data_IF_617867356834
#
_entry.id   IF_617867356834
#
_cell.length_a   1.000
_cell.length_b   1.000
_cell.length_c   1.000
_cell.angle_alpha   90.00
_cell.angle_beta   90.00
_cell.angle_gamma   90.00
#
_symmetry.space_group_name_H-M   'P 1'
#
loop_
_entity.id
_entity.type
_entity.pdbx_description
1 polymer ?
#
# COMPACT_ATOMS: atom_id res chain seq x y z
N UNK A 1 28.61 0.06 32.35
CA UNK A 1 28.25 0.20 31.14
C UNK A 1 28.21 1.95 30.44
N UNK A 2 29.26 1.84 29.97
CA UNK A 2 29.72 3.56 29.08
C UNK A 2 28.79 3.99 29.02
N UNK A 3 28.10 4.98 28.92
CA UNK A 3 27.04 5.98 28.53
C UNK A 3 26.67 6.28 27.06
N UNK A 4 28.23 6.06 26.59
CA UNK A 4 28.45 5.80 25.09
C UNK A 4 27.21 4.60 24.80
N UNK A 5 27.67 3.49 25.50
CA UNK A 5 26.85 2.42 25.14
C UNK A 5 25.12 2.69 25.02
N UNK A 6 24.86 3.07 25.92
CA UNK A 6 23.22 3.21 26.05
C UNK A 6 22.65 4.53 25.36
N UNK A 7 23.23 5.22 24.73
CA UNK A 7 23.38 5.95 23.46
C UNK A 7 23.39 5.95 22.08
N UNK A 8 24.41 4.61 21.84
CA UNK A 8 24.38 3.78 20.79
C UNK A 8 23.19 2.67 20.64
N UNK A 9 22.64 1.83 21.88
CA UNK A 9 21.39 1.22 21.89
C UNK A 9 20.38 2.19 21.31
N UNK A 10 19.75 3.16 21.85
CA UNK A 10 18.86 3.90 22.00
C UNK A 10 18.74 4.43 20.22
N UNK A 11 19.80 4.41 20.10
CA UNK A 11 19.59 5.20 18.51
C UNK A 11 19.23 4.03 17.34
N UNK A 12 20.19 2.96 17.80
CA UNK A 12 19.61 1.73 17.33
C UNK A 12 18.49 1.05 17.34
N UNK A 13 17.73 1.24 18.78
CA UNK A 13 15.78 0.96 18.98
C UNK A 13 15.34 1.94 18.18
N UNK A 14 15.91 3.48 17.94
CA UNK A 14 14.75 4.46 17.22
C UNK A 14 15.20 3.88 15.80
N UNK A 15 16.38 3.65 14.92
CA UNK A 15 16.08 3.29 13.46
C UNK A 15 15.45 2.32 13.37
N UNK A 16 15.96 1.35 14.53
CA UNK A 16 14.78 0.03 13.93
C UNK A 16 13.58 0.51 14.30
N UNK A 17 12.80 1.27 14.96
CA UNK A 17 11.39 1.56 15.12
C UNK A 17 11.15 2.61 13.93
N UNK A 18 11.84 3.29 13.27
CA UNK A 18 11.39 3.97 12.07
C UNK A 18 11.16 3.08 10.87
N UNK A 19 12.33 1.93 10.56
CA UNK A 19 12.31 0.73 9.78
C UNK A 19 10.86 0.08 10.16
N UNK A 20 10.65 -0.26 11.48
CA UNK A 20 9.13 -0.88 12.09
C UNK A 20 8.37 0.11 11.05
N UNK A 21 8.06 1.32 11.60
CA UNK A 21 7.00 2.07 11.32
C UNK A 21 6.68 2.25 9.81
N UNK A 22 7.53 1.74 8.95
CA UNK A 22 7.60 2.02 7.67
C UNK A 22 6.79 0.71 7.08
N UNK A 23 7.61 -0.58 7.36
CA UNK A 23 6.76 -2.10 7.82
C UNK A 23 5.52 -2.31 8.24
N UNK A 24 5.20 -1.25 9.19
CA UNK A 24 3.85 -0.92 10.28
C UNK A 24 2.52 -0.97 9.30
N UNK A 25 2.68 -0.63 8.02
CA UNK A 25 2.10 -0.28 6.81
C UNK A 25 1.24 -1.93 6.28
N UNK A 26 2.41 -2.77 6.36
CA UNK A 26 1.80 -4.02 5.98
C UNK A 26 0.76 -5.04 6.80
N UNK A 27 -0.04 -5.05 5.41
CA UNK A 27 -0.47 -6.53 5.88
C UNK A 27 -2.17 -6.33 7.21
N UNK A 28 -3.45 -6.66 6.16
CA UNK A 28 -4.30 -6.92 6.20
C UNK A 28 -4.80 -8.15 5.47
N UNK A 29 -4.85 -9.40 6.38
CA UNK A 29 -4.32 -10.80 5.63
C UNK A 29 -5.79 -11.17 4.65
N UNK A 30 -5.06 -11.83 3.62
CA UNK A 30 -5.67 -13.03 2.64
C UNK A 30 -5.97 -14.33 3.04
N UNK A 31 -6.73 -14.50 2.06
CA UNK A 31 -7.38 -16.01 2.30
C UNK A 31 -8.57 -16.33 0.92
N UNK A 32 -8.67 -16.44 0.01
CA UNK A 32 -8.99 -17.10 -1.18
C UNK A 32 -10.76 -16.79 -1.55
N UNK A 33 -11.17 -16.34 -2.48
CA UNK A 33 -12.07 -16.95 -3.48
C UNK A 33 -13.61 -15.86 -4.55
N UNK A 34 -12.94 -16.20 -5.26
CA UNK A 34 -13.59 -14.75 -6.20
C UNK A 34 -15.06 -14.56 -6.81
N UNK A 35 -15.88 -13.55 -7.07
CA UNK A 35 -16.31 -13.63 -8.39
C UNK A 35 -15.71 -12.29 -8.91
N UNK A 36 -15.75 -12.47 -10.74
CA UNK A 36 -15.17 -10.91 -11.22
C UNK A 36 -17.73 -10.60 -11.54
N UNK A 37 -18.11 -9.29 -12.50
CA UNK A 37 -17.80 -8.64 -13.02
C UNK A 37 -19.29 -7.29 -12.59
N UNK A 38 -18.33 -6.02 -12.72
CA UNK A 38 -19.63 -4.97 -13.07
C UNK A 38 -18.99 -4.20 -13.89
N UNK A 39 -20.16 -3.60 -15.20
CA UNK A 39 -19.11 -2.66 -15.91
C UNK A 39 -20.44 -1.35 -15.69
N UNK A 40 -19.41 -0.64 -16.01
CA UNK A 40 -19.71 1.27 -15.73
C UNK A 40 -20.62 1.66 -16.66
N UNK A 41 -21.77 2.15 -16.18
CA UNK A 41 -22.48 3.22 -16.18
C UNK A 41 -22.22 4.00 -15.06
N UNK A 42 -22.61 5.66 -14.98
CA UNK A 42 -22.44 6.52 -14.14
C UNK A 42 -23.21 6.02 -12.51
N UNK A 43 -22.37 5.61 -11.74
CA UNK A 43 -23.94 5.23 -10.83
C UNK A 43 -24.05 6.71 -9.66
N UNK A 44 -25.59 6.64 -9.80
CA UNK A 44 -25.47 7.80 -9.12
C UNK A 44 -25.71 7.48 -7.40
N UNK A 45 -24.87 7.51 -6.58
CA UNK A 45 -23.95 6.99 -5.39
C UNK A 45 -25.61 7.24 -4.57
N UNK A 46 -26.60 8.09 -4.63
CA UNK A 46 -27.55 8.52 -3.79
C UNK A 46 -28.65 7.14 -3.65
N UNK A 47 -28.88 6.16 -4.24
CA UNK A 47 -29.94 5.27 -4.22
C UNK A 47 -28.97 4.08 -4.13
N UNK A 48 -27.23 3.55 -3.57
CA UNK A 48 -26.84 2.73 -3.47
C UNK A 48 -26.76 2.49 -2.29
N UNK A 49 -26.92 1.30 -1.43
CA UNK A 49 -26.45 0.97 -0.21
C UNK A 49 -24.88 0.96 0.00
N UNK A 50 -24.48 1.19 1.42
CA UNK A 50 -23.21 1.56 1.79
C UNK A 50 -22.16 -0.07 1.31
N UNK A 51 -22.62 -1.06 1.11
CA UNK A 51 -21.95 -2.45 0.38
C UNK A 51 -21.79 -2.41 -0.76
N UNK A 52 -22.95 -2.09 -1.29
CA UNK A 52 -22.53 -1.41 -3.18
C UNK A 52 -21.83 -0.63 -3.26
N UNK A 53 -21.85 0.66 -3.01
CA UNK A 53 -20.67 1.73 -3.27
C UNK A 53 -19.14 1.26 -2.55
N UNK A 54 -18.98 0.54 -1.58
CA UNK A 54 -17.66 0.12 -1.10
C UNK A 54 -17.34 -0.83 -1.72
N UNK A 55 -18.19 -2.15 -2.54
CA UNK A 55 -18.05 -3.12 -3.26
C UNK A 55 -17.14 -2.77 -4.25
N UNK A 56 -18.56 -1.53 -4.98
CA UNK A 56 -18.38 -1.31 -6.26
C UNK A 56 -16.64 -0.34 -6.60
N UNK A 57 -16.20 0.46 -5.42
CA UNK A 57 -15.06 0.68 -5.47
C UNK A 57 -13.80 -0.04 -4.98
N UNK A 58 -14.02 -1.36 -4.06
CA UNK A 58 -13.14 -2.34 -3.83
C UNK A 58 -12.53 -2.73 -5.31
N UNK A 59 -14.03 -3.24 -6.02
CA UNK A 59 -13.78 -4.33 -7.21
C UNK A 59 -13.24 -3.49 -8.44
N UNK A 60 -12.58 -2.08 -8.08
CA UNK A 60 -12.15 -1.01 -9.28
C UNK A 60 -11.27 -0.86 -9.05
N UNK A 61 -10.67 -1.16 -8.07
CA UNK A 61 -9.04 -1.58 -8.18
C UNK A 61 -8.34 -2.65 -8.95
N UNK A 62 -7.45 -2.12 -9.60
CA UNK A 62 -5.99 -2.67 -10.50
C UNK A 62 -6.03 -4.20 -9.42
N UNK A 63 -5.71 -5.34 -9.74
CA UNK A 63 -5.04 -6.18 -8.91
C UNK A 63 -4.16 -7.58 -9.93
N UNK A 64 -3.80 -8.20 -9.65
CA UNK A 64 -3.02 -9.34 -10.20
C UNK A 64 -4.36 -10.24 -10.17
N UNK A 65 -4.74 -11.03 -11.73
CA UNK A 65 -5.46 -11.93 -11.73
C UNK A 65 -4.81 -13.11 -11.34
N UNK A 66 -5.93 -14.22 -11.77
CA UNK A 66 -5.24 -15.54 -11.26
C UNK A 66 -4.27 -16.26 -12.38
N UNK A 67 -4.09 -15.19 -13.30
CA UNK A 67 -2.99 -15.94 -14.51
C UNK A 67 -1.51 -15.18 -14.27
N UNK A 68 -1.65 -14.56 -13.09
CA UNK A 68 0.02 -13.90 -12.74
C UNK A 68 1.05 -14.68 -12.43
N UNK A 69 1.83 -14.82 -13.38
CA UNK A 69 2.68 -15.97 -13.43
C UNK A 69 4.35 -15.88 -12.68
N UNK A 70 3.94 -14.77 -11.46
CA UNK A 70 4.88 -14.09 -11.06
C UNK A 70 6.04 -13.25 -12.32
N UNK A 71 7.26 -12.88 -11.10
CA UNK A 71 8.13 -12.45 -12.00
C UNK A 71 9.46 -12.38 -11.27
N UNK A 72 10.47 -11.90 -11.88
CA UNK A 72 11.56 -11.42 -11.32
C UNK A 72 12.66 -9.86 -12.09
N UNK A 73 12.59 -9.00 -11.08
CA UNK A 73 13.39 -7.77 -11.73
C UNK A 73 14.54 -7.61 -10.87
N UNK A 74 15.86 -6.69 -11.13
CA UNK A 74 16.63 -5.98 -10.76
C UNK A 74 16.30 -5.37 -10.20
N UNK A 75 17.00 -4.88 -8.98
CA UNK A 75 16.52 -3.69 -8.14
C UNK A 75 17.61 -2.74 -7.57
N UNK A 76 17.19 -1.74 -7.80
CA UNK A 76 18.24 -0.62 -6.74
C UNK A 76 17.59 0.08 -5.56
N UNK A 77 17.68 0.36 -4.70
CA UNK A 77 17.77 0.89 -3.49
C UNK A 77 18.12 2.24 -2.79
N UNK A 78 17.56 3.34 -2.76
CA UNK A 78 18.47 4.14 -1.71
C UNK A 78 17.44 4.45 -0.17
N UNK A 79 18.83 4.23 0.84
CA UNK A 79 17.46 5.01 2.21
C UNK A 79 18.43 5.22 2.89
N UNK A 80 18.45 6.56 3.54
CA UNK A 80 19.54 7.39 4.61
C UNK A 80 20.66 7.31 3.87
N UNK A 81 21.22 7.89 2.77
CA UNK A 81 22.06 8.11 1.67
C UNK A 81 23.16 6.93 1.18
N UNK A 82 22.52 5.71 1.80
CA UNK A 82 22.81 4.43 1.23
C UNK A 82 22.22 3.79 0.01
N UNK A 83 23.21 3.39 -1.09
CA UNK A 83 22.53 2.51 -2.17
C UNK A 83 22.89 1.27 -1.95
N UNK A 84 22.02 0.62 -2.35
CA UNK A 84 22.87 -0.63 -2.51
C UNK A 84 21.82 -1.45 -4.10
N UNK A 85 22.26 -2.46 -4.49
CA UNK A 85 21.32 -2.89 -5.62
C UNK A 85 21.35 -4.79 -5.64
N UNK A 86 20.13 -5.48 -6.39
CA UNK A 86 20.33 -6.64 -6.26
C UNK A 86 19.21 -7.37 -6.98
N UNK A 87 18.43 -8.55 -6.79
CA UNK A 87 17.41 -8.90 -7.88
C UNK A 87 16.52 -9.32 -6.92
N UNK A 88 15.12 -9.01 -6.99
CA UNK A 88 13.99 -9.84 -6.41
C UNK A 88 12.94 -10.63 -7.42
N UNK A 89 12.47 -11.71 -6.51
CA UNK A 89 11.31 -13.01 -7.28
C UNK A 89 10.47 -12.67 -6.46
N UNK A 90 8.88 -12.53 -7.17
CA UNK A 90 7.92 -12.77 -6.91
C UNK A 90 7.01 -13.84 -7.26
N UNK A 91 7.14 -15.03 -6.33
CA UNK A 91 6.40 -16.38 -7.28
C UNK A 91 4.58 -15.82 -7.54
N UNK A 92 4.54 -16.87 -8.53
CA UNK A 92 3.02 -17.27 -8.69
C UNK A 92 1.82 -16.78 -7.44
N UNK A 93 2.28 -17.96 -6.44
CA UNK A 93 1.93 -17.57 -4.97
C UNK A 93 2.40 -16.35 -4.02
N UNK A 94 2.57 -15.22 -4.86
CA UNK A 94 2.82 -14.13 -3.90
C UNK A 94 4.25 -13.99 -3.22
N UNK A 95 4.48 -15.17 -3.09
CA UNK A 95 5.93 -15.16 -2.03
C UNK A 95 6.89 -14.25 -2.70
N UNK A 96 7.73 -13.40 -1.86
CA UNK A 96 8.70 -12.52 -2.19
C UNK A 96 10.47 -13.02 -1.73
N UNK A 97 11.16 -12.90 -2.75
CA UNK A 97 12.27 -13.39 -2.40
C UNK A 97 13.98 -12.11 -2.58
N UNK A 98 14.42 -11.38 -2.09
CA UNK A 98 15.46 -10.57 -2.03
C UNK A 98 16.35 -11.28 -2.33
N UNK A 99 17.28 -11.02 -3.28
CA UNK A 99 19.05 -11.91 -3.77
C UNK A 99 19.81 -10.88 -3.98
N UNK A 100 20.90 -10.94 -3.33
CA UNK A 100 22.33 -10.14 -4.00
C UNK A 100 22.36 -8.82 -3.03
N UNK A 101 21.93 -8.39 -1.98
CA UNK A 101 21.76 -6.98 -1.67
C UNK A 101 22.48 -7.10 0.01
N UNK A 102 23.20 -6.59 0.06
CA UNK A 102 24.27 -6.91 1.05
C UNK A 102 23.95 -6.08 2.24
N UNK A 103 23.61 -4.67 2.47
CA UNK A 103 23.27 -4.00 3.08
C UNK A 103 21.42 -4.49 3.63
N UNK A 104 21.96 -5.03 4.43
CA UNK A 104 20.30 -6.33 5.34
C UNK A 104 19.15 -5.00 5.81
N UNK A 105 19.29 -3.53 6.16
CA UNK A 105 18.61 -2.76 6.32
C UNK A 105 17.68 -2.59 4.97
N UNK A 106 18.65 -2.21 3.87
CA UNK A 106 18.11 -2.16 2.45
C UNK A 106 17.39 -3.04 1.86
N UNK A 107 17.84 -4.52 1.99
CA UNK A 107 17.16 -5.63 1.66
C UNK A 107 15.60 -5.73 2.30
N UNK A 108 15.70 -5.72 3.86
CA UNK A 108 14.52 -5.39 4.73
C UNK A 108 13.42 -4.48 3.80
N UNK A 109 14.18 -3.57 3.28
CA UNK A 109 13.03 -1.59 3.02
C UNK A 109 12.78 -2.59 1.49
N UNK A 110 13.29 -3.28 0.91
CA UNK A 110 13.00 -3.79 -0.59
C UNK A 110 12.31 -4.47 -0.75
N UNK A 111 12.27 -5.90 0.76
CA UNK A 111 11.01 -6.80 0.48
C UNK A 111 10.11 -5.94 1.45
N UNK A 112 9.90 -5.33 2.09
CA UNK A 112 8.72 -4.57 2.83
C UNK A 112 7.93 -3.82 1.82
N UNK A 113 8.77 -3.27 0.78
CA UNK A 113 8.35 -2.48 -0.15
C UNK A 113 7.07 -3.61 -1.35
N UNK A 114 7.96 -4.41 -1.69
CA UNK A 114 7.50 -4.95 -2.66
C UNK A 114 5.94 -6.27 -1.94
N UNK A 115 5.93 -6.65 -0.34
CA UNK A 115 4.99 -7.02 -0.12
C UNK A 115 3.83 -6.14 0.02
N UNK A 116 4.34 -5.05 0.50
CA UNK A 116 3.28 -3.49 0.24
C UNK A 116 2.95 -3.56 -1.10
N UNK A 117 3.31 -3.89 -2.76
CA UNK A 117 2.83 -3.93 -3.55
C UNK A 117 1.93 -5.33 -3.77
N UNK A 118 2.50 -6.07 -3.15
CA UNK A 118 1.86 -7.67 -3.35
C UNK A 118 0.55 -7.58 -2.82
N UNK A 119 0.14 -7.38 -1.37
CA UNK A 119 -1.21 -6.87 -1.03
C UNK A 119 -1.48 -6.01 -1.45
N UNK A 120 -1.54 -5.11 -2.43
CA UNK A 120 -2.56 -3.78 -3.11
C UNK A 120 -2.95 -4.51 -4.22
N UNK A 121 -1.77 -5.48 -4.95
CA UNK A 121 -2.47 -5.77 -6.17
C UNK A 121 -3.11 -7.33 -6.06
N UNK A 122 -2.81 -7.94 -4.72
CA UNK A 122 -3.74 -9.67 -4.58
C UNK A 122 -4.99 -9.40 -4.83
N UNK A 123 -5.47 -10.33 -5.53
CA UNK A 123 -7.17 -10.47 -6.28
C UNK A 123 -7.67 -11.67 -4.88
N UNK A 124 -8.49 -10.32 -3.64
CA UNK A 124 -8.59 -10.99 -2.71
C UNK A 124 -10.68 -10.58 -2.89
N UNK A 125 -11.39 -11.34 -2.50
CA UNK A 125 -12.48 -11.28 -2.72
C UNK A 125 -13.16 -10.29 -1.71
N UNK A 126 -14.47 -9.39 -2.56
CA UNK A 126 -14.67 -8.29 -1.28
C UNK A 126 -15.47 -8.77 0.06
N UNK A 127 -16.17 -10.23 -0.30
CA UNK A 127 -16.53 -10.95 0.76
C UNK A 127 -16.11 -11.32 1.62
N UNK A 128 -14.80 -11.74 1.63
CA UNK A 128 -13.74 -12.58 2.20
C UNK A 128 -13.32 -11.81 3.58
N UNK A 129 -12.99 -10.36 2.91
CA UNK A 129 -12.53 -9.10 3.65
C UNK A 129 -13.79 -8.50 4.52
N UNK A 130 -14.65 -7.96 3.78
CA UNK A 130 -15.69 -7.21 4.23
C UNK A 130 -17.13 -7.68 4.54
N UNK A 131 -17.08 -8.53 3.86
CA UNK A 131 -18.65 -9.35 4.09
C UNK A 131 -19.34 -9.69 5.32
N UNK A 132 -18.25 -10.01 6.97
CA UNK A 132 -19.04 -10.40 7.99
C UNK A 132 -19.14 -8.39 8.84
N UNK A 133 -18.77 -7.86 7.79
CA UNK A 133 -18.74 -6.36 8.38
C UNK A 133 -19.68 -5.42 8.60
N UNK A 134 -20.52 -4.48 9.16
CA UNK A 134 -21.66 -3.99 8.93
C UNK A 134 -21.08 -2.70 8.51
N UNK A 135 -21.65 -1.79 7.54
CA UNK A 135 -21.24 -0.64 6.86
C UNK A 135 -21.76 0.58 6.72
N UNK A 136 -21.98 1.63 7.22
CA UNK A 136 -22.63 2.70 7.71
C UNK A 136 -22.28 4.06 6.86
N UNK A 137 -23.22 4.22 6.01
CA UNK A 137 -23.08 5.62 5.05
C UNK A 137 -23.17 6.97 6.26
N UNK A 138 -21.88 7.57 6.72
CA UNK A 138 -22.14 8.71 7.46
C UNK A 138 -22.28 10.05 7.03
N UNK A 139 -22.13 10.12 5.62
CA UNK A 139 -22.56 11.05 4.87
C UNK A 139 -22.24 10.96 3.57
N UNK A 140 -23.17 11.84 2.64
CA UNK A 140 -22.74 11.97 1.09
C UNK A 140 -22.73 13.53 0.75
N UNK A 141 -21.74 13.70 0.06
CA UNK A 141 -20.99 15.77 0.10
C UNK A 141 -20.88 15.32 -1.26
N UNK A 142 -21.69 16.13 -2.30
CA UNK A 142 -21.54 16.05 -3.86
C UNK A 142 -21.48 14.42 -3.97
N UNK A 143 -20.55 14.31 -4.74
CA UNK A 143 -20.55 12.71 -5.20
C UNK A 143 -19.50 12.22 -4.88
N UNK A 144 -18.74 12.36 -3.16
CA UNK A 144 -18.59 11.63 -2.30
C UNK A 144 -19.31 11.09 -1.24
N UNK A 145 -19.26 9.57 -0.73
CA UNK A 145 -19.80 8.93 0.13
C UNK A 145 -18.68 9.09 1.28
N UNK A 146 -18.55 9.44 2.63
CA UNK A 146 -18.07 8.85 3.82
C UNK A 146 -18.79 7.38 4.16
N UNK A 147 -18.00 6.39 4.56
CA UNK A 147 -18.39 5.09 4.75
C UNK A 147 -18.08 4.82 5.96
N UNK A 148 -18.27 4.71 7.40
CA UNK A 148 -17.98 3.47 8.44
C UNK A 148 -18.01 2.29 8.16
N UNK A 149 -16.83 1.17 8.40
CA UNK A 149 -17.08 -0.16 8.17
C UNK A 149 -16.82 -1.00 10.31
N UNK A 150 -17.75 -1.12 10.42
CA UNK A 150 -18.11 -1.85 11.88
C UNK A 150 -17.22 -3.55 12.19
N UNK A 151 -16.49 -3.50 12.09
CA UNK A 151 -16.13 -5.22 12.82
C UNK A 151 -14.48 -5.81 13.38
N UNK A 152 -14.22 -6.34 12.56
CA UNK A 152 -13.07 -6.67 13.51
C UNK A 152 -11.90 -5.97 12.65
N UNK A 153 -12.10 -5.31 12.02
CA UNK A 153 -11.03 -4.33 10.91
C UNK A 153 -11.38 -2.97 10.63
N UNK A 154 -12.19 -2.65 11.54
CA UNK A 154 -12.65 -1.22 11.67
C UNK A 154 -12.52 -0.22 10.62
N UNK A 155 -12.84 0.49 9.64
CA UNK A 155 -12.33 1.37 8.79
C UNK A 155 -12.98 2.82 8.52
N UNK A 156 -12.99 3.80 8.40
CA UNK A 156 -13.65 5.33 7.63
C UNK A 156 -13.29 5.35 6.23
N UNK A 157 -13.73 5.21 5.45
CA UNK A 157 -13.37 5.47 3.77
C UNK A 157 -14.71 6.75 3.44
N UNK A 158 -13.51 7.50 2.21
CA UNK A 158 -14.12 8.70 1.43
C UNK A 158 -14.12 7.65 0.17
N UNK A 159 -14.82 7.75 -0.74
CA UNK A 159 -15.19 7.26 -2.22
C UNK A 159 -16.17 7.76 -2.98
N UNK A 160 -15.56 8.15 -4.28
CA UNK A 160 -16.41 9.43 -5.57
C UNK A 160 -15.80 7.95 -6.23
N UNK A 161 -16.85 8.52 -7.72
CA UNK A 161 -16.56 7.91 -8.75
C UNK A 161 -15.94 6.34 -9.31
N UNK A 162 -16.28 5.61 -8.01
CA UNK A 162 -15.74 3.91 -7.57
C UNK A 162 -14.41 4.19 -7.34
N UNK A 163 -13.61 4.97 -6.47
CA UNK A 163 -12.42 4.86 -6.58
C UNK A 163 -12.16 5.53 -4.68
N UNK A 164 -11.68 4.46 -4.29
CA UNK A 164 -11.35 4.80 -2.66
C UNK A 164 -10.40 6.10 -2.47
N UNK A 165 -10.56 7.08 -1.93
CA UNK A 165 -9.98 8.39 -1.96
C UNK A 165 -9.15 8.22 -0.82
N UNK A 166 -10.08 8.19 0.20
CA UNK A 166 -9.11 7.97 1.37
C UNK A 166 -9.57 6.60 2.49
N UNK A 167 -8.98 5.74 2.91
CA UNK A 167 -8.94 5.38 4.36
C UNK A 167 -8.66 5.30 5.56
N UNK A 168 -8.78 5.88 6.70
CA UNK A 168 -8.35 5.64 8.40
C UNK A 168 -8.90 4.12 9.03
N UNK A 169 -7.75 4.13 9.29
CA UNK A 169 -7.72 2.37 10.35
C UNK A 169 -7.07 2.50 11.32
N UNK A 170 -7.32 1.96 12.56
CA UNK A 170 -6.62 1.88 13.42
C UNK A 170 -5.38 0.72 13.57
N UNK A 171 -4.27 1.39 14.10
CA UNK A 171 -3.40 0.07 13.71
C UNK A 171 -2.93 -0.27 15.28
N UNK A 172 -1.52 -1.73 15.03
CA UNK A 172 -1.21 -1.78 16.44
C UNK A 172 -0.12 -0.70 16.94
N UNK A 173 -0.41 -0.82 18.09
CA UNK A 173 0.39 -0.01 19.33
C UNK A 173 0.11 1.36 19.20
N UNK A 174 -1.53 1.69 19.37
CA UNK A 174 -2.11 2.71 19.89
C UNK A 174 -1.97 3.55 18.39
N UNK A 175 -1.93 3.11 17.38
CA UNK A 175 -1.84 4.31 16.14
C UNK A 175 -2.84 4.05 15.65
N UNK A 176 -3.07 5.38 14.60
CA UNK A 176 -4.13 5.35 13.52
C UNK A 176 -3.03 5.92 12.27
N UNK A 177 -3.45 4.89 11.15
CA UNK A 177 -3.21 5.64 9.77
C UNK A 177 -4.74 5.78 8.77
N UNK A 178 -3.99 6.92 8.30
CA UNK A 178 -5.13 8.04 7.08
C UNK A 178 -4.38 7.90 5.97
N UNK A 179 -4.89 6.86 4.78
CA UNK A 179 -4.04 7.30 3.53
C UNK A 179 -5.34 8.03 2.86
N UNK A 180 -4.65 9.01 1.84
CA UNK A 180 -5.43 9.90 1.33
C UNK A 180 -4.64 9.33 -0.12
N UNK A 181 -5.19 8.89 -1.38
CA UNK A 181 -5.54 8.71 -2.67
C UNK A 181 -5.73 9.85 -3.18
N UNK A 182 -3.94 10.48 -3.93
CA UNK A 182 -4.29 11.88 -4.54
C UNK A 182 -3.97 11.56 -5.95
N UNK A 183 -3.55 10.89 -6.89
CA UNK A 183 -3.52 10.89 -7.97
C UNK A 183 -3.84 9.25 -8.03
N UNK A 184 -4.14 8.73 -9.45
CA UNK A 184 -4.69 7.41 -10.02
C UNK A 184 -4.37 7.63 -11.01
N UNK A 185 -3.91 6.47 -11.91
CA UNK A 185 -3.71 5.72 -12.71
C UNK A 185 -4.87 4.71 -13.34
N UNK A 186 -5.29 5.24 -14.69
CA UNK A 186 -6.91 4.21 -15.52
C UNK A 186 -5.86 2.90 -15.90
N UNK A 187 -6.44 2.01 -15.97
CA UNK A 187 -6.13 0.66 -16.47
C UNK A 187 -7.62 0.09 -17.37
N UNK A 188 -6.92 -1.00 -18.27
CA UNK A 188 -8.42 -1.46 -18.84
C UNK A 188 -9.37 -2.08 -17.49
N UNK A 189 -8.81 -2.70 -16.53
CA UNK A 189 -9.11 -3.76 -15.79
C UNK A 189 -9.62 -2.64 -14.01
N UNK A 190 -9.40 -1.41 -14.49
CA UNK A 190 -9.44 -0.55 -12.96
C UNK A 190 -8.68 0.66 -13.13
N UNK A 191 -8.24 0.52 -11.51
CA UNK A 191 -7.39 1.97 -11.56
C UNK A 191 -6.18 1.45 -10.67
N UNK A 192 -4.93 2.23 -11.00
CA UNK A 192 -3.66 1.98 -9.82
C UNK A 192 -3.44 3.62 -9.38
N UNK A 193 -3.28 3.51 -7.60
CA UNK A 193 -2.98 4.68 -6.90
C UNK A 193 -1.57 4.84 -7.57
N UNK A 194 -1.32 6.07 -7.89
CA UNK A 194 0.27 6.49 -8.53
C UNK A 194 0.68 7.54 -7.45
N UNK A 195 -0.68 8.71 -6.45
CA UNK A 195 0.39 9.38 -5.34
C UNK A 195 -0.69 8.97 -4.47
N UNK A 196 0.22 9.12 -3.10
CA UNK A 196 -0.58 9.08 -1.63
C UNK A 196 -0.04 9.69 -0.81
N UNK A 197 -0.51 10.13 0.22
CA UNK A 197 -0.12 10.58 1.71
C UNK A 197 -1.05 9.51 2.29
N UNK A 198 0.30 9.11 3.56
CA UNK A 198 -0.31 8.39 4.50
C UNK A 198 0.01 9.09 5.59
N UNK A 199 -1.20 9.45 6.94
CA UNK A 199 -0.38 10.38 7.76
C UNK A 199 -1.00 8.65 8.80
N UNK A 200 0.26 9.25 9.65
CA UNK A 200 0.12 8.09 11.24
C UNK A 200 -0.09 8.97 12.57
N UNK A 201 -0.92 8.79 13.11
CA UNK A 201 -0.99 9.51 14.44
C UNK A 201 -1.18 8.77 15.73
N UNK A 202 -0.40 9.12 16.77
CA UNK A 202 -1.09 8.26 18.12
C UNK A 202 -2.41 8.49 18.30
N UNK A 203 -3.43 7.38 18.53
CA UNK A 203 -4.43 7.49 18.86
C UNK A 203 -5.19 8.01 19.97
N UNK A 204 -4.61 8.03 21.22
CA UNK A 204 -4.82 8.63 22.31
C UNK A 204 -4.78 10.46 22.85
N UNK A 205 -3.28 10.64 21.87
CA UNK A 205 -3.01 12.08 21.82
C UNK A 205 -3.46 12.55 21.01
N UNK A 206 -3.53 12.24 19.76
CA UNK A 206 -4.11 12.96 18.38
C UNK A 206 -2.81 13.49 17.78
N UNK A 207 -1.32 13.11 18.34
CA UNK A 207 -0.63 13.54 17.91
C UNK A 207 -0.10 13.19 16.44
N UNK A 208 0.52 14.17 15.61
CA UNK A 208 0.90 13.31 14.69
C UNK A 208 2.53 13.14 14.82
N UNK A 209 2.25 11.38 14.53
CA UNK A 209 3.89 10.98 14.31
C UNK A 209 4.50 11.06 13.24
N UNK A 210 4.06 11.28 11.86
CA UNK A 210 4.77 11.23 10.66
C UNK A 210 3.70 11.14 9.26
N UNK A 211 4.27 11.76 8.30
CA UNK A 211 3.64 11.56 7.58
C UNK A 211 4.65 10.88 6.07
N UNK A 212 3.92 10.23 5.29
CA UNK A 212 4.56 9.67 4.37
C UNK A 212 4.12 10.51 2.99
N UNK A 213 4.70 10.76 1.87
CA UNK A 213 3.94 10.59 0.57
C UNK A 213 4.82 9.98 -0.24
N UNK A 214 3.83 9.14 -1.05
CA UNK A 214 4.78 7.92 -2.01
C UNK A 214 4.17 8.41 -3.40
N UNK A 215 5.33 8.15 -4.18
CA UNK A 215 4.90 8.28 -5.87
C UNK A 215 5.32 6.75 -6.29
N UNK A 216 4.25 6.21 -6.83
CA UNK A 216 4.59 5.38 -7.58
C UNK A 216 4.50 5.18 -8.86
N UNK A 217 5.34 4.38 -9.97
CA UNK A 217 5.32 4.58 -11.04
C UNK A 217 5.14 2.83 -11.46
N UNK A 218 4.15 2.63 -12.56
CA UNK A 218 3.99 0.96 -12.68
C UNK A 218 4.16 0.68 -14.14
N UNK A 219 5.19 -0.21 -14.48
CA UNK A 219 4.95 -0.72 -15.86
C UNK A 219 4.12 -1.94 -16.68
N UNK A 220 3.73 -1.71 -17.63
CA UNK A 220 3.35 -2.30 -17.87
C UNK A 220 3.57 -3.39 -18.83
N UNK A 221 4.10 -4.57 -18.19
CA UNK A 221 5.03 -6.16 -18.19
C UNK A 221 3.95 -7.05 -18.90
N UNK A 222 3.48 -7.29 -20.42
CA UNK A 222 2.72 -8.37 -20.82
C UNK A 222 1.35 -7.66 -20.53
N UNK A 223 0.87 -8.79 -19.82
CA UNK A 223 -1.00 -8.68 -19.35
C UNK A 223 -0.72 -7.28 -17.82
N UNK A 224 0.46 -7.60 -17.62
CA UNK A 224 0.16 -6.85 -15.84
C UNK A 224 0.79 -5.69 -15.68
N UNK A 225 0.43 -4.76 -14.49
CA UNK A 225 1.15 -3.50 -14.09
C UNK A 225 2.46 -3.98 -13.28
N UNK A 226 3.48 -4.00 -13.36
CA UNK A 226 4.49 -4.09 -12.13
C UNK A 226 5.07 -2.65 -11.61
N UNK A 227 5.42 -2.42 -10.08
CA UNK A 227 5.46 -1.71 -9.91
C UNK A 227 7.47 -1.50 -10.44
N UNK A 228 7.43 -0.28 -11.31
CA UNK A 228 8.73 0.35 -11.78
C UNK A 228 9.21 1.04 -10.99
N UNK A 229 9.16 2.36 -10.37
CA UNK A 229 9.65 3.03 -9.20
C UNK A 229 8.80 3.04 -8.12
N UNK A 230 9.50 3.08 -6.83
CA UNK A 230 8.44 4.29 -5.51
C UNK A 230 9.43 5.31 -4.74
N UNK A 231 9.34 6.50 -4.66
CA UNK A 231 9.50 7.54 -4.24
C UNK A 231 9.19 7.55 -2.39
N UNK A 232 9.70 7.60 -1.87
CA UNK A 232 8.89 8.25 -0.66
C UNK A 232 9.68 9.12 0.01
N UNK A 233 8.86 10.29 0.41
CA UNK A 233 9.22 11.64 1.41
C UNK A 233 8.72 11.34 2.74
N UNK A 234 9.17 11.64 3.56
CA UNK A 234 9.15 11.22 5.08
C UNK A 234 9.52 12.63 5.80
N UNK A 235 8.22 13.20 6.13
CA UNK A 235 8.73 14.58 6.94
C UNK A 235 7.02 14.58 7.70
N UNK A 236 6.82 15.19 8.84
CA UNK A 236 5.16 16.24 9.15
C UNK A 236 5.05 16.86 7.95
N UNK A 237 5.40 17.68 6.92
CA UNK A 237 5.33 18.12 5.61
C UNK A 237 6.04 17.77 4.71
N UNK A 238 5.92 16.67 3.71
CA UNK A 238 6.82 15.83 3.07
C UNK A 238 6.60 17.17 1.96
N UNK A 239 7.96 17.48 1.08
CA UNK A 239 8.07 18.02 -0.07
C UNK A 239 8.70 17.22 -1.03
N UNK A 240 7.71 16.84 -2.01
CA UNK A 240 7.82 15.91 -3.12
C UNK A 240 8.96 16.92 -4.31
N UNK A 241 9.02 17.78 -4.00
CA UNK A 241 10.09 18.91 -4.95
C UNK A 241 11.94 18.50 -3.98
N UNK A 242 11.90 17.91 -3.31
CA UNK A 242 12.73 17.39 -2.41
C UNK A 242 13.96 15.92 -2.95
N UNK A 243 15.14 15.46 -2.10
CA UNK A 243 15.30 14.85 -2.69
C UNK A 243 14.42 13.09 -1.45
N UNK A 244 13.77 12.00 -2.47
CA UNK A 244 13.61 11.15 -1.92
C UNK A 244 14.62 10.69 -0.41
N UNK A 245 13.75 11.03 0.58
CA UNK A 245 14.35 9.44 2.33
C UNK A 245 14.71 8.06 1.24
N UNK A 246 13.83 7.90 0.89
CA UNK A 246 13.73 6.29 -0.35
C UNK A 246 12.99 6.55 -1.43
N UNK A 247 14.21 5.93 -1.96
CA UNK A 247 14.13 5.49 -3.72
C UNK A 247 14.25 4.27 -3.96
N UNK A 248 13.68 3.74 -4.42
CA UNK A 248 13.33 2.03 -5.41
C UNK A 248 12.62 2.12 -6.86
N UNK A 249 13.92 1.33 -7.70
CA UNK A 249 13.75 1.11 -9.01
C UNK A 249 13.56 -0.18 -9.09
N UNK A 250 12.83 -0.95 -10.25
CA UNK A 250 12.74 -1.97 -10.43
C UNK A 250 12.79 -1.47 -12.39
N UNK A 251 14.07 -3.09 -12.57
CA UNK A 251 13.86 -3.15 -13.77
C UNK A 251 14.23 -4.39 -14.73
N UNK A 252 14.21 -4.54 -15.47
CA UNK A 252 14.37 -6.24 -16.35
C UNK A 252 13.69 -7.28 -16.04
N UNK A 253 12.23 -6.71 -16.42
CA UNK A 253 11.48 -7.36 -15.60
C UNK A 253 11.28 -8.72 -16.31
N UNK A 254 11.00 -9.96 -16.09
CA UNK A 254 10.92 -11.06 -17.15
C UNK A 254 9.55 -11.90 -15.98
N UNK A 255 8.40 -11.85 -16.93
CA UNK A 255 7.39 -12.54 -16.08
C UNK A 255 7.85 -14.43 -16.06
N UNK A 256 6.93 -14.45 -15.57
CA UNK A 256 7.31 -16.33 -15.07
C UNK A 256 8.38 -16.34 -14.05
N UNK A 257 8.91 -17.43 -13.16
CA UNK A 257 9.81 -17.50 -12.36
C UNK A 257 9.95 -19.40 -12.86
N UNK A 258 11.12 -19.65 -12.70
CA UNK A 258 11.87 -20.83 -12.66
C UNK A 258 11.74 -21.31 -11.21
N UNK A 259 11.06 -22.37 -10.98
CA UNK A 259 11.24 -22.71 -9.87
C UNK A 259 12.01 -23.61 -9.53
#
# INVERSE_FOLDING_TARGET
>A
MSMNTQKLIALNILKRSKISILFSIITLISLVGYPKLAQSDETNINNQSATDILKDAYNNRYVWNKDFPGYTANVSATYNNQEDKGSIEVSPQLKVKVKNVENSEIADLIRGQIMMEVNHRQSIPYEQLHGQNTLVIKNIESTTASIEEKGKDGALYKIKDRVILQVDRSMPNNMTVTVDTLETNKTSDGYLASEYLSTLKNINTNELIQEAYSIDDHEKVGNFYLLNSRRIYLSKVPDKNSQADISIKFDNFKLGVTE
#
